data_IF_711757064721
#
_entry.id   IF_711757064721
#
_cell.length_a   1.000
_cell.length_b   1.000
_cell.length_c   1.000
_cell.angle_alpha   90.00
_cell.angle_beta   90.00
_cell.angle_gamma   90.00
#
_symmetry.space_group_name_H-M   'P 1'
#
loop_
_entity.id
_entity.type
_entity.pdbx_description
1 polymer ?
#
# COMPACT_ATOMS: atom_id res chain seq x y z
N UNK A 1 -42.37 -10.17 -32.55
CA UNK A 1 -41.72 -9.22 -33.29
C UNK A 1 -40.33 -9.97 -33.79
N UNK A 2 -39.73 -10.39 -34.75
CA UNK A 2 -38.42 -10.40 -35.54
C UNK A 2 -37.89 -9.41 -35.45
N UNK A 3 -37.19 -9.32 -34.63
CA UNK A 3 -35.73 -8.16 -34.68
C UNK A 3 -35.02 -8.46 -36.03
N UNK A 4 -35.69 -7.96 -37.01
CA UNK A 4 -34.43 -7.90 -38.57
C UNK A 4 -33.49 -7.14 -37.71
N UNK A 5 -32.37 -8.00 -37.25
CA UNK A 5 -31.24 -7.16 -37.86
C UNK A 5 -30.83 -6.33 -38.69
N UNK A 6 -30.52 -5.47 -38.59
CA UNK A 6 -30.36 -4.67 -39.96
C UNK A 6 -28.86 -4.81 -40.18
N UNK A 7 -28.29 -5.49 -41.24
CA UNK A 7 -27.46 -5.82 -41.84
C UNK A 7 -26.27 -4.50 -42.37
N UNK A 8 -25.28 -4.75 -41.43
CA UNK A 8 -24.00 -3.51 -41.43
C UNK A 8 -23.94 -3.49 -43.00
N UNK A 9 -24.23 -2.45 -44.04
CA UNK A 9 -23.70 -1.72 -45.03
C UNK A 9 -22.41 -1.30 -45.23
N UNK A 10 -21.76 -0.85 -43.66
CA UNK A 10 -20.43 -0.24 -43.50
C UNK A 10 -19.33 -1.52 -44.28
N UNK A 11 -18.82 -1.08 -45.15
CA UNK A 11 -17.76 -1.74 -45.95
C UNK A 11 -16.60 -1.42 -44.88
N UNK A 12 -16.05 -2.78 -44.22
CA UNK A 12 -14.79 -2.77 -42.87
C UNK A 12 -13.82 -2.45 -43.61
N UNK A 13 -13.34 -1.33 -42.87
CA UNK A 13 -11.60 -0.98 -43.25
C UNK A 13 -11.09 -2.07 -43.11
N UNK A 14 -10.55 -2.51 -44.07
CA UNK A 14 -9.39 -3.51 -44.13
C UNK A 14 -7.97 -3.15 -44.66
N UNK A 15 -7.07 -4.00 -44.07
CA UNK A 15 -5.99 -4.18 -44.94
C UNK A 15 -5.54 -5.20 -45.72
N UNK A 16 -5.19 -5.02 -46.77
CA UNK A 16 -4.83 -6.28 -47.00
C UNK A 16 -3.27 -6.60 -47.24
N UNK A 17 -3.31 -8.21 -46.40
CA UNK A 17 -2.12 -8.77 -46.13
C UNK A 17 -1.56 -10.19 -46.59
N UNK A 18 -0.42 -10.58 -46.46
CA UNK A 18 -0.18 -12.52 -46.41
C UNK A 18 0.90 -12.46 -45.30
N UNK A 19 0.95 -13.19 -44.65
CA UNK A 19 1.94 -14.26 -43.65
C UNK A 19 1.95 -15.57 -44.14
N UNK A 20 3.56 -15.64 -43.89
CA UNK A 20 4.27 -17.36 -44.24
C UNK A 20 4.27 -17.37 -42.97
N UNK A 21 3.52 -19.15 -42.65
CA UNK A 21 3.84 -19.28 -41.18
C UNK A 21 4.69 -20.90 -41.19
N UNK A 22 5.49 -21.10 -40.54
CA UNK A 22 5.63 -22.26 -40.36
C UNK A 22 5.61 -23.31 -39.28
N UNK A 23 4.82 -24.27 -39.47
CA UNK A 23 3.78 -25.09 -38.79
C UNK A 23 4.58 -25.76 -37.60
N UNK A 24 4.25 -26.09 -36.59
CA UNK A 24 4.23 -27.11 -35.78
C UNK A 24 4.83 -28.22 -35.93
N UNK A 25 4.65 -28.67 -35.04
CA UNK A 25 4.95 -30.41 -34.78
C UNK A 25 3.46 -31.51 -35.12
N UNK A 26 2.56 -30.79 -34.93
CA UNK A 26 1.33 -31.23 -34.90
C UNK A 26 1.08 -30.71 -36.38
N UNK A 27 1.69 -29.81 -37.54
CA UNK A 27 1.20 -29.81 -38.78
C UNK A 27 0.22 -28.35 -38.58
N UNK A 28 0.16 -27.56 -37.27
CA UNK A 28 -1.05 -26.59 -37.36
C UNK A 28 -0.56 -25.71 -37.37
N UNK A 29 -0.78 -24.32 -37.38
CA UNK A 29 -0.70 -22.89 -37.56
C UNK A 29 -1.44 -21.82 -36.19
N UNK A 30 -2.18 -22.79 -35.55
CA UNK A 30 -2.77 -22.56 -34.25
C UNK A 30 -4.14 -21.18 -34.46
N UNK A 31 -4.40 -21.57 -35.14
CA UNK A 31 -5.85 -20.87 -35.33
C UNK A 31 -7.28 -21.57 -35.45
N UNK A 32 -8.27 -20.75 -35.00
CA UNK A 32 -9.88 -21.31 -35.01
C UNK A 32 -10.45 -20.13 -36.38
N UNK A 33 -11.19 -20.88 -37.13
CA UNK A 33 -11.87 -20.26 -38.12
C UNK A 33 -13.16 -20.39 -37.81
N UNK A 34 -13.97 -19.20 -37.85
CA UNK A 34 -15.39 -18.83 -38.16
C UNK A 34 -15.73 -18.29 -39.59
N UNK A 35 -17.31 -18.82 -39.36
CA UNK A 35 -17.87 -18.00 -40.96
C UNK A 35 -17.93 -19.35 -42.08
N UNK A 36 -17.75 -18.75 -43.15
CA UNK A 36 -17.70 -19.69 -44.24
C UNK A 36 -19.25 -20.33 -44.93
N UNK A 37 -19.18 -20.66 -45.93
CA UNK A 37 -20.36 -20.80 -46.93
C UNK A 37 -21.20 -22.39 -45.64
N UNK A 38 -22.69 -21.73 -45.91
CA UNK A 38 -23.59 -21.34 -46.77
C UNK A 38 -23.71 -19.92 -45.74
N UNK A 39 -24.20 -19.60 -44.72
CA UNK A 39 -24.64 -18.60 -43.89
C UNK A 39 -24.05 -17.70 -43.92
N UNK A 40 -22.50 -17.47 -43.84
CA UNK A 40 -21.45 -16.35 -43.73
C UNK A 40 -20.62 -16.00 -45.44
N UNK A 41 -20.31 -15.14 -46.07
CA UNK A 41 -20.30 -14.66 -47.01
C UNK A 41 -18.43 -14.83 -46.48
N UNK A 42 -18.36 -14.38 -45.76
CA UNK A 42 -16.79 -14.16 -45.65
C UNK A 42 -15.66 -15.52 -44.35
N UNK A 43 -14.43 -15.66 -44.10
CA UNK A 43 -14.06 -16.87 -43.27
C UNK A 43 -13.26 -16.00 -42.25
N UNK A 44 -13.28 -15.93 -41.37
CA UNK A 44 -12.52 -15.22 -40.37
C UNK A 44 -11.94 -15.85 -39.07
N UNK A 45 -10.77 -15.50 -38.37
CA UNK A 45 -10.29 -16.18 -37.34
C UNK A 45 -11.50 -15.79 -36.44
N UNK A 46 -11.96 -16.62 -35.60
CA UNK A 46 -12.48 -16.85 -34.43
C UNK A 46 -11.15 -16.23 -32.82
N UNK A 47 -9.77 -17.23 -33.01
CA UNK A 47 -8.85 -17.07 -31.88
C UNK A 47 -8.27 -17.32 -32.60
N UNK A 48 -6.78 -17.16 -31.77
CA UNK A 48 -5.32 -17.37 -32.38
C UNK A 48 -5.22 -18.00 -30.98
N UNK A 49 -4.46 -19.15 -30.96
CA UNK A 49 -4.40 -20.10 -29.45
C UNK A 49 -2.62 -19.90 -29.16
N UNK A 50 -2.74 -19.70 -27.64
CA UNK A 50 -1.47 -19.16 -27.22
C UNK A 50 -0.28 -20.37 -27.52
N UNK A 51 0.90 -20.08 -27.47
CA UNK A 51 2.04 -20.70 -28.14
C UNK A 51 1.82 -21.58 -29.53
N UNK A 52 1.50 -20.98 -29.96
CA UNK A 52 1.83 -21.34 -31.66
C UNK A 52 2.09 -20.51 -32.39
N UNK A 53 2.22 -20.93 -33.60
CA UNK A 53 3.25 -20.30 -34.86
C UNK A 53 2.80 -19.05 -35.42
N UNK A 54 0.84 -18.80 -35.24
CA UNK A 54 0.34 -17.78 -35.48
C UNK A 54 0.53 -16.71 -34.19
N UNK A 55 0.26 -17.08 -32.78
CA UNK A 55 0.57 -16.66 -31.72
C UNK A 55 2.17 -15.71 -31.87
N UNK A 56 3.28 -16.57 -31.92
CA UNK A 56 4.56 -16.11 -31.79
C UNK A 56 4.99 -14.79 -32.86
N UNK A 57 4.28 -15.23 -34.22
CA UNK A 57 4.29 -14.33 -35.65
C UNK A 57 3.75 -13.09 -35.29
N UNK A 58 2.28 -13.18 -34.20
CA UNK A 58 1.44 -11.72 -33.57
C UNK A 58 0.89 -11.34 -34.96
N UNK A 59 1.05 -11.54 -36.39
CA UNK A 59 0.32 -10.88 -37.45
C UNK A 59 -1.07 -11.09 -37.47
N UNK A 60 -1.66 -12.35 -37.43
CA UNK A 60 -3.13 -12.96 -37.61
C UNK A 60 -3.25 -12.49 -36.37
N UNK A 61 -5.05 -12.27 -36.08
CA UNK A 61 -5.37 -12.04 -34.86
C UNK A 61 -6.90 -12.17 -35.20
N UNK A 62 -7.70 -12.24 -33.98
CA UNK A 62 -9.15 -12.01 -34.10
C UNK A 62 -9.90 -11.63 -34.74
N UNK A 63 -10.63 -12.35 -35.64
CA UNK A 63 -11.77 -10.73 -36.51
C UNK A 63 -10.89 -10.42 -37.47
N UNK A 64 -9.74 -10.86 -38.34
CA UNK A 64 -8.97 -10.65 -39.28
C UNK A 64 -9.86 -11.90 -40.35
N UNK A 65 -9.88 -11.53 -41.50
CA UNK A 65 -10.44 -11.95 -42.61
C UNK A 65 -9.68 -13.05 -43.32
N UNK A 66 -10.01 -14.14 -43.78
CA UNK A 66 -9.32 -15.13 -44.49
C UNK A 66 -9.42 -14.97 -46.27
N UNK A 67 -8.57 -14.66 -46.85
CA UNK A 67 -9.34 -14.09 -48.29
C UNK A 67 -8.07 -15.50 -49.04
N UNK A 68 -7.03 -16.19 -48.72
CA UNK A 68 -6.45 -17.39 -49.34
C UNK A 68 -5.47 -18.34 -48.67
N UNK A 69 -5.44 -19.30 -48.90
CA UNK A 69 -4.51 -20.13 -48.58
C UNK A 69 -3.29 -20.59 -49.60
N UNK A 70 -2.60 -20.39 -49.63
CA UNK A 70 -1.51 -20.50 -50.66
C UNK A 70 -1.57 -19.97 -52.06
N UNK A 71 -1.87 -19.06 -52.11
CA UNK A 71 -2.23 -18.28 -53.26
C UNK A 71 -4.01 -19.01 -53.70
N UNK A 72 -3.94 -19.57 -53.01
CA UNK A 72 -5.67 -19.85 -53.59
C UNK A 72 -6.88 -19.59 -52.58
N UNK A 73 -7.53 -18.99 -53.49
CA UNK A 73 -9.02 -18.07 -53.11
C UNK A 73 -10.07 -18.92 -52.05
N UNK A 74 -10.46 -18.31 -50.79
CA UNK A 74 -11.46 -19.48 -50.14
C UNK A 74 -13.06 -18.47 -49.54
N UNK A 75 -13.08 -17.69 -50.78
CA UNK A 75 -14.31 -17.17 -50.91
C UNK A 75 -15.99 -18.23 -51.05
N UNK A 76 -16.17 -18.32 -50.80
CA UNK A 76 -17.06 -19.16 -50.91
C UNK A 76 -17.50 -20.76 -50.58
N UNK A 77 -16.12 -21.23 -49.53
CA UNK A 77 -15.47 -22.06 -48.78
C UNK A 77 -16.19 -22.19 -47.96
N UNK A 78 -16.74 -23.40 -47.29
CA UNK A 78 -17.05 -23.80 -45.66
C UNK A 78 -15.82 -23.38 -44.60
N UNK A 79 -15.91 -22.98 -43.48
CA UNK A 79 -14.84 -23.09 -42.39
C UNK A 79 -13.81 -24.94 -42.10
N UNK A 80 -14.71 -25.94 -42.65
CA UNK A 80 -14.01 -27.47 -42.70
C UNK A 80 -13.28 -27.49 -44.07
N UNK A 81 -13.34 -27.10 -44.87
CA UNK A 81 -12.60 -26.99 -46.13
C UNK A 81 -10.91 -26.00 -46.35
N UNK A 82 -11.42 -24.37 -45.12
CA UNK A 82 -10.47 -24.12 -45.57
C UNK A 82 -9.62 -24.54 -44.18
N UNK A 83 -10.03 -25.34 -43.50
CA UNK A 83 -9.37 -25.70 -42.37
C UNK A 83 -8.07 -27.17 -42.92
N UNK A 84 -9.45 -28.15 -43.89
CA UNK A 84 -8.16 -28.71 -44.51
C UNK A 84 -7.82 -28.85 -45.46
N UNK A 85 -7.73 -27.12 -46.25
CA UNK A 85 -6.46 -26.38 -47.40
C UNK A 85 -5.24 -26.32 -46.22
N UNK A 86 -5.16 -25.42 -45.28
CA UNK A 86 -4.33 -25.50 -44.40
C UNK A 86 -3.50 -26.82 -44.37
N UNK A 87 -4.11 -27.71 -43.41
CA UNK A 87 -4.15 -28.91 -42.93
C UNK A 87 -2.72 -29.28 -44.18
N UNK A 88 -3.48 -29.41 -45.42
CA UNK A 88 -2.85 -30.12 -46.19
C UNK A 88 -1.83 -29.90 -46.97
N UNK A 89 -1.53 -28.49 -46.85
CA UNK A 89 0.12 -27.78 -47.15
C UNK A 89 0.89 -27.92 -45.70
N UNK A 90 2.19 -28.56 -46.15
CA UNK A 90 3.54 -29.26 -45.64
C UNK A 90 4.39 -28.05 -45.10
N UNK A 91 5.00 -28.06 -44.21
CA UNK A 91 6.16 -27.13 -43.90
C UNK A 91 5.47 -25.73 -43.12
N UNK A 92 5.47 -25.06 -44.60
CA UNK A 92 4.59 -23.88 -44.16
C UNK A 92 3.54 -23.73 -45.15
N UNK A 93 2.69 -22.86 -44.48
CA UNK A 93 1.74 -22.33 -45.09
C UNK A 93 0.92 -20.69 -45.18
N UNK A 94 0.89 -20.51 -46.26
CA UNK A 94 0.86 -18.41 -46.81
C UNK A 94 -0.69 -18.79 -46.34
N UNK A 95 -0.88 -17.39 -45.58
CA UNK A 95 -2.33 -17.55 -45.40
C UNK A 95 -2.41 -15.60 -45.74
N UNK A 96 -3.25 -15.51 -46.62
CA UNK A 96 -3.87 -14.16 -47.48
C UNK A 96 -4.77 -13.71 -46.24
N UNK A 97 -4.64 -12.73 -45.83
CA UNK A 97 -5.78 -11.47 -45.15
C UNK A 97 -6.39 -10.64 -45.20
N UNK A 98 -7.26 -10.06 -44.78
CA UNK A 98 -7.37 -8.63 -44.45
C UNK A 98 -8.01 -8.22 -42.82
N UNK A 99 -6.50 -7.45 -42.66
CA UNK A 99 -6.35 -7.42 -40.98
C UNK A 99 -7.60 -6.45 -40.92
N UNK A 100 -8.30 -6.60 -39.99
CA UNK A 100 -9.37 -5.70 -39.16
C UNK A 100 -9.06 -4.40 -38.58
N UNK A 101 -9.59 -3.22 -39.19
CA UNK A 101 -8.95 -1.82 -38.44
C UNK A 101 -10.18 -2.16 -37.69
N UNK A 102 -10.05 -1.95 -36.01
CA UNK A 102 -10.72 -2.28 -34.96
C UNK A 102 -10.44 -1.10 -34.03
N UNK A 103 -11.24 0.26 -33.59
CA UNK A 103 -11.34 0.69 -32.38
C UNK A 103 -11.76 -0.37 -31.36
N UNK A 104 -10.84 -0.55 -30.21
CA UNK A 104 -11.51 -0.83 -29.10
C UNK A 104 -12.68 0.02 -28.16
N UNK A 105 -12.76 1.22 -28.52
CA UNK A 105 -13.71 2.01 -27.76
C UNK A 105 -14.92 1.43 -28.39
N UNK A 106 -15.48 1.21 -29.50
CA UNK A 106 -16.37 1.17 -30.38
C UNK A 106 -17.39 -0.13 -29.65
N UNK A 107 -16.18 -1.22 -29.52
CA UNK A 107 -16.49 -2.77 -28.80
C UNK A 107 -17.20 -2.45 -27.63
N UNK A 108 -17.34 -1.39 -26.74
CA UNK A 108 -17.39 -1.07 -25.86
C UNK A 108 -19.15 -0.83 -25.38
N UNK A 109 -20.02 -1.53 -25.33
CA UNK A 109 -21.09 -1.59 -25.32
C UNK A 109 -22.00 -0.78 -23.83
N UNK A 110 -22.52 -0.63 -23.67
CA UNK A 110 -23.26 0.61 -22.45
C UNK A 110 -23.32 -0.50 -21.49
N UNK A 111 -23.59 -1.78 -21.57
CA UNK A 111 -23.79 -2.38 -20.98
C UNK A 111 -22.30 -2.79 -20.00
N UNK A 112 -21.14 -2.91 -20.92
CA UNK A 112 -19.98 -2.95 -20.03
C UNK A 112 -19.62 -1.56 -19.55
N UNK A 113 -19.98 -0.44 -19.53
CA UNK A 113 -19.76 0.62 -19.23
C UNK A 113 -20.65 0.63 -17.59
N UNK A 114 -21.71 0.22 -17.51
CA UNK A 114 -23.09 0.07 -16.59
C UNK A 114 -22.70 -1.15 -15.65
N UNK A 115 -21.43 -2.35 -16.05
CA UNK A 115 -21.11 -3.18 -15.54
C UNK A 115 -19.75 -2.62 -14.84
N UNK A 116 -18.69 -1.73 -15.24
CA UNK A 116 -17.92 -1.09 -15.06
C UNK A 116 -18.21 -0.20 -13.82
N UNK A 117 -18.81 0.38 -13.99
CA UNK A 117 -20.04 1.68 -13.04
C UNK A 117 -20.55 0.73 -11.57
N UNK A 118 -20.99 0.02 -11.77
CA UNK A 118 -21.81 -1.19 -10.67
C UNK A 118 -20.16 -1.57 -9.73
N UNK A 119 -19.49 -2.02 -10.72
CA UNK A 119 -18.30 -2.46 -10.35
C UNK A 119 -17.88 -1.41 -9.04
N UNK A 120 -17.35 -0.55 -9.72
CA UNK A 120 -16.82 0.68 -8.71
C UNK A 120 -17.16 0.84 -7.43
N UNK A 121 -18.76 1.16 -7.67
CA UNK A 121 -19.84 1.21 -6.47
C UNK A 121 -19.59 0.30 -5.49
N UNK A 122 -19.15 -0.87 -5.47
CA UNK A 122 -19.38 -2.00 -4.71
C UNK A 122 -18.25 -2.23 -4.74
N UNK A 123 -16.91 -2.35 -4.94
CA UNK A 123 -15.41 -2.07 -4.51
C UNK A 123 -15.05 -1.82 -3.09
N UNK A 124 -15.67 -0.72 -2.91
CA UNK A 124 -16.03 0.06 -1.61
C UNK A 124 -16.42 -0.78 -0.36
N UNK A 125 -17.64 -1.38 -0.91
CA UNK A 125 -18.72 -1.50 0.13
C UNK A 125 -18.15 -3.13 1.08
N UNK A 126 -18.41 -3.62 2.05
CA UNK A 126 -18.51 -5.06 2.99
C UNK A 126 -19.26 -6.07 1.74
N UNK A 127 -18.53 -7.38 2.37
CA UNK A 127 -19.35 -7.74 1.04
C UNK A 127 -20.94 -8.61 2.33
N UNK A 128 -21.45 -7.97 3.11
CA UNK A 128 -22.32 -8.56 3.85
C UNK A 128 -23.09 -6.74 3.61
N UNK A 129 -22.70 -5.88 3.07
CA UNK A 129 -23.52 -4.30 2.61
C UNK A 129 -23.70 -4.47 1.16
N UNK A 130 -22.73 -5.18 0.66
CA UNK A 130 -22.65 -5.69 -1.13
C UNK A 130 -24.25 -6.49 -1.42
N UNK A 131 -23.77 -7.55 -0.29
CA UNK A 131 -25.16 -8.39 -0.57
C UNK A 131 -26.94 -7.79 0.21
N UNK A 132 -26.60 -6.89 0.47
CA UNK A 132 -28.00 -6.44 1.47
C UNK A 132 -28.43 -5.17 0.39
N UNK A 133 -27.61 -4.70 -0.62
CA UNK A 133 -27.58 -3.87 -1.52
C UNK A 133 -27.91 -4.68 -3.04
N UNK A 134 -28.29 -5.78 -2.80
CA UNK A 134 -28.07 -6.84 -4.15
C UNK A 134 -27.05 -7.01 -5.08
N UNK A 135 -26.24 -6.41 -4.78
CA UNK A 135 -25.02 -6.12 -5.64
C UNK A 135 -23.67 -7.44 -5.91
N UNK A 136 -23.97 -8.20 -6.19
CA UNK A 136 -23.31 -9.72 -6.35
C UNK A 136 -21.44 -8.97 -6.81
N UNK A 137 -21.15 -9.63 -6.01
CA UNK A 137 -19.61 -9.21 -5.74
C UNK A 137 -18.28 -10.45 -6.16
N UNK A 138 -19.36 -11.58 -6.45
CA UNK A 138 -18.59 -13.42 -6.97
C UNK A 138 -17.59 -12.68 -8.33
N UNK A 139 -17.24 -11.96 -8.62
CA UNK A 139 -16.21 -11.83 -9.79
C UNK A 139 -14.77 -11.54 -8.74
N UNK A 140 -15.02 -10.89 -7.66
CA UNK A 140 -13.58 -10.19 -6.51
C UNK A 140 -13.66 -11.02 -5.51
N UNK A 141 -14.67 -11.49 -4.88
CA UNK A 141 -14.71 -12.01 -3.58
C UNK A 141 -13.98 -13.21 -3.46
N UNK A 142 -13.52 -14.20 -4.40
CA UNK A 142 -12.48 -15.07 -4.49
C UNK A 142 -11.66 -15.30 -5.08
N UNK A 143 -10.91 -14.18 -5.20
CA UNK A 143 -9.62 -14.25 -6.18
C UNK A 143 -8.62 -13.80 -5.17
N UNK A 144 -7.35 -14.62 -5.18
CA UNK A 144 -6.17 -15.15 -4.40
C UNK A 144 -5.79 -13.61 -3.90
N UNK A 145 -5.76 -12.59 -5.05
CA UNK A 145 -5.14 -11.22 -5.05
C UNK A 145 -5.58 -10.66 -4.30
N UNK A 146 -6.95 -10.92 -3.82
CA UNK A 146 -8.36 -9.66 -3.15
C UNK A 146 -7.24 -10.18 -1.14
N UNK A 147 -7.19 -11.62 -1.33
CA UNK A 147 -6.61 -11.90 0.18
C UNK A 147 -5.46 -11.68 0.01
N UNK A 148 -4.38 -11.29 -0.77
CA UNK A 148 -3.03 -10.61 -0.70
C UNK A 148 -3.33 -9.14 -0.29
N UNK A 149 -4.16 -8.66 -1.21
CA UNK A 149 -4.31 -7.25 -1.20
C UNK A 149 -4.69 -6.97 0.90
N UNK A 150 -5.67 -7.57 1.60
CA UNK A 150 -5.93 -7.88 2.67
C UNK A 150 -4.77 -7.60 3.64
N UNK A 151 -4.07 -9.52 3.30
CA UNK A 151 -2.80 -9.79 4.41
C UNK A 151 -1.88 -8.43 3.98
N UNK A 152 -1.65 -7.83 2.89
CA UNK A 152 -0.84 -6.66 2.46
C UNK A 152 -1.28 -5.11 3.54
N UNK A 153 -2.56 -5.01 4.07
CA UNK A 153 -3.35 -3.81 4.25
C UNK A 153 -3.05 -3.98 5.92
N UNK A 154 -3.39 -5.36 6.47
CA UNK A 154 -2.96 -5.89 8.34
C UNK A 154 -1.58 -6.09 8.09
N UNK A 155 -0.77 -6.19 7.41
CA UNK A 155 0.77 -6.23 7.48
C UNK A 155 1.12 -4.22 7.85
N UNK A 156 0.82 -3.56 6.53
CA UNK A 156 0.73 -2.07 7.12
C UNK A 156 0.11 -1.72 8.18
N UNK A 157 -0.96 -1.94 8.70
CA UNK A 157 -1.09 -1.55 9.96
C UNK A 157 -0.35 -1.64 11.53
N UNK A 158 0.47 -3.05 11.23
CA UNK A 158 1.16 -3.39 12.17
C UNK A 158 2.65 -3.00 12.17
N UNK A 159 2.96 -2.48 10.55
CA UNK A 159 3.96 -1.35 10.47
C UNK A 159 3.96 -0.08 11.15
N UNK A 160 2.56 0.19 10.78
CA UNK A 160 1.98 1.26 11.46
C UNK A 160 2.05 1.84 13.32
N UNK A 161 2.06 0.50 13.57
CA UNK A 161 1.74 0.66 14.81
C UNK A 161 4.20 0.49 15.64
N UNK A 162 4.79 -0.52 14.65
CA UNK A 162 5.59 -0.69 15.18
C UNK A 162 6.01 1.11 15.12
N UNK A 163 6.38 1.54 13.89
CA UNK A 163 6.91 2.77 13.62
C UNK A 163 6.31 3.51 14.76
N UNK A 164 5.23 4.05 14.90
CA UNK A 164 4.60 4.74 16.20
C UNK A 164 5.48 4.27 17.51
N UNK A 165 5.30 3.41 17.82
CA UNK A 165 6.09 2.63 19.23
C UNK A 165 7.69 3.35 19.09
N UNK A 166 8.41 2.63 18.56
CA UNK A 166 9.38 2.71 17.97
C UNK A 166 9.97 4.80 18.30
N UNK A 167 9.03 5.84 17.34
CA UNK A 167 8.95 7.02 17.88
C UNK A 167 8.93 6.98 19.35
N UNK A 168 8.09 6.59 20.05
CA UNK A 168 7.93 7.13 21.76
C UNK A 168 8.90 6.62 22.15
N UNK A 169 9.61 5.28 22.09
CA UNK A 169 10.93 5.09 22.76
C UNK A 169 11.74 6.07 22.49
N UNK A 170 12.56 6.05 21.21
CA UNK A 170 13.63 6.99 20.84
C UNK A 170 13.16 8.35 21.73
N UNK A 171 11.72 8.65 21.83
CA UNK A 171 11.54 9.86 22.62
C UNK A 171 11.78 9.85 24.00
N UNK A 172 11.20 8.81 24.61
CA UNK A 172 11.44 8.40 25.62
C UNK A 172 13.12 8.20 26.39
N UNK A 173 13.55 7.33 25.55
CA UNK A 173 15.45 7.51 25.26
C UNK A 173 16.22 8.95 25.06
N UNK A 174 15.54 10.07 24.27
CA UNK A 174 16.29 11.10 24.56
C UNK A 174 15.76 12.03 25.49
N UNK A 175 14.99 11.76 26.68
CA UNK A 175 14.35 12.46 27.63
C UNK A 175 15.50 11.81 28.63
N UNK A 176 15.34 10.45 28.63
CA UNK A 176 16.49 9.90 29.75
C UNK A 176 17.63 10.14 29.52
N UNK A 177 18.41 10.38 28.56
CA UNK A 177 19.73 10.73 28.36
C UNK A 177 20.10 12.74 28.42
N UNK A 178 19.06 12.91 28.72
CA UNK A 178 19.08 14.37 28.87
C UNK A 178 19.16 14.45 30.84
N UNK A 179 18.24 13.31 31.06
CA UNK A 179 18.18 13.40 32.80
C UNK A 179 19.54 12.37 33.27
N UNK A 180 20.40 12.10 32.66
CA UNK A 180 21.59 11.73 32.68
C UNK A 180 22.76 12.68 32.87
N UNK A 181 22.23 13.36 31.74
CA UNK A 181 23.24 14.51 31.48
C UNK A 181 22.97 15.17 33.02
N UNK A 182 21.72 15.74 33.30
CA UNK A 182 21.60 16.61 34.27
C UNK A 182 22.33 15.61 35.74
N UNK A 183 22.18 14.92 36.65
CA UNK A 183 22.81 13.75 37.15
C UNK A 183 24.33 13.96 36.71
N UNK A 184 24.79 13.72 35.53
CA UNK A 184 25.96 14.11 35.45
C UNK A 184 26.39 15.46 36.33
N UNK A 185 25.79 16.26 35.37
CA UNK A 185 25.76 18.14 36.23
C UNK A 185 25.88 18.42 37.85
N UNK A 186 25.05 18.03 38.15
CA UNK A 186 24.49 18.15 39.68
C UNK A 186 25.80 16.71 40.54
N UNK A 187 26.07 15.58 40.19
CA UNK A 187 27.34 15.06 41.05
C UNK A 187 28.54 15.44 40.70
N UNK A 188 28.31 16.19 39.83
CA UNK A 188 29.97 16.82 39.59
C UNK A 188 30.36 18.20 40.25
N UNK A 189 29.09 18.56 40.18
CA UNK A 189 28.89 20.14 42.01
C UNK A 189 29.00 19.79 43.26
N UNK A 190 27.84 18.20 43.27
CA UNK A 190 28.51 17.91 44.85
C UNK A 190 29.86 17.22 45.17
N UNK A 191 30.09 17.18 44.17
CA UNK A 191 31.84 16.43 44.08
C UNK A 191 32.67 17.20 44.21
N UNK A 192 33.06 18.83 44.19
CA UNK A 192 33.60 19.56 43.85
C UNK A 192 33.62 20.04 45.07
N UNK A 193 32.22 20.32 45.73
CA UNK A 193 31.99 20.60 47.19
C UNK A 193 32.33 19.86 48.28
N UNK A 194 32.20 18.89 48.21
CA UNK A 194 32.19 17.82 49.47
C UNK A 194 33.75 17.80 49.97
N UNK A 195 33.75 18.09 51.58
CA UNK A 195 35.07 18.30 52.34
C UNK A 195 35.63 17.02 52.23
N UNK A 196 34.57 15.33 52.16
CA UNK A 196 35.80 14.72 52.22
C UNK A 196 36.14 13.73 51.11
N UNK A 197 37.39 13.63 51.27
CA UNK A 197 37.98 13.15 49.43
C UNK A 197 37.49 12.06 49.02
N UNK A 198 37.29 10.77 50.01
CA UNK A 198 36.63 9.51 49.33
C UNK A 198 35.33 10.21 48.63
N UNK A 199 34.08 10.57 49.59
CA UNK A 199 32.99 11.09 48.66
C UNK A 199 32.83 12.18 47.80
N UNK A 200 33.91 13.08 47.88
CA UNK A 200 34.39 13.73 46.40
C UNK A 200 34.65 13.02 45.64
N UNK A 201 35.58 11.91 45.27
CA UNK A 201 36.23 11.04 44.39
C UNK A 201 34.61 9.98 43.52
N UNK A 202 34.02 9.75 44.75
CA UNK A 202 32.96 9.12 44.62
C UNK A 202 31.78 9.93 43.42
N UNK A 203 31.40 10.67 44.18
CA UNK A 203 30.55 12.07 43.26
C UNK A 203 31.21 12.33 41.58
N UNK A 204 32.42 12.36 41.76
CA UNK A 204 32.79 12.73 40.26
C UNK A 204 32.97 11.56 39.24
N UNK A 205 33.33 9.95 40.21
CA UNK A 205 33.32 8.98 39.48
C UNK A 205 31.48 9.08 38.40
N UNK A 206 30.53 9.15 39.77
CA UNK A 206 29.34 8.79 39.26
C UNK A 206 28.94 10.27 38.15
N UNK A 207 29.46 11.12 38.59
CA UNK A 207 29.33 11.97 37.31
C UNK A 207 29.37 11.99 35.97
N UNK A 208 30.60 11.03 36.00
CA UNK A 208 31.61 10.48 34.70
C UNK A 208 30.55 9.80 33.96
N UNK A 209 30.51 8.59 34.89
CA UNK A 209 29.30 7.77 34.88
C UNK A 209 28.03 7.42 33.93
N UNK A 210 27.18 8.85 34.18
CA UNK A 210 26.02 9.27 34.15
C UNK A 210 26.37 10.18 32.69
N UNK A 211 27.17 11.15 32.38
CA UNK A 211 27.95 11.93 31.54
C UNK A 211 28.23 10.81 29.89
N UNK A 212 28.48 9.61 30.79
CA UNK A 212 29.25 8.57 29.35
C UNK A 212 27.66 7.75 29.19
N UNK A 213 26.75 7.90 29.91
CA UNK A 213 25.80 6.74 29.33
C UNK A 213 24.89 7.78 28.79
N UNK A 214 25.13 9.15 28.79
CA UNK A 214 23.79 10.20 27.84
C UNK A 214 24.79 10.32 26.47
N UNK A 215 26.47 10.02 26.66
CA UNK A 215 26.79 9.76 25.28
C UNK A 215 26.30 8.70 24.55
N UNK A 216 26.33 7.46 24.84
CA UNK A 216 26.08 6.32 24.57
C UNK A 216 24.74 5.76 24.08
N UNK A 217 23.38 7.12 24.84
CA UNK A 217 22.28 7.03 24.61
C UNK A 217 22.29 7.94 22.97
N UNK A 218 23.00 9.26 23.59
CA UNK A 218 23.07 9.88 22.10
C UNK A 218 23.11 8.96 20.99
N UNK A 219 24.30 8.04 20.77
CA UNK A 219 24.71 7.51 19.64
C UNK A 219 23.44 6.42 19.44
N UNK A 220 22.93 5.78 20.68
CA UNK A 220 21.91 4.70 20.17
C UNK A 220 21.00 5.31 19.33
N UNK A 221 20.50 6.88 19.53
CA UNK A 221 19.52 7.55 19.02
C UNK A 221 19.90 7.70 17.76
N UNK A 222 20.99 7.73 17.38
CA UNK A 222 21.42 8.32 15.77
C UNK A 222 21.73 6.49 15.17
N UNK A 223 21.78 5.69 15.96
CA UNK A 223 22.14 4.13 14.85
C UNK A 223 20.27 3.87 14.44
N UNK A 224 19.76 3.75 15.55
CA UNK A 224 18.24 3.38 15.80
C UNK A 224 16.99 4.67 14.36
N UNK A 225 17.16 5.53 14.24
CA UNK A 225 16.60 6.93 13.76
C UNK A 225 16.64 6.60 11.90
N UNK A 226 17.71 6.12 11.46
CA UNK A 226 17.18 5.92 10.02
C UNK A 226 16.57 4.56 9.99
N UNK A 227 15.90 3.98 10.56
CA UNK A 227 15.34 2.67 10.60
C UNK A 227 13.80 3.35 10.83
N UNK A 228 13.74 4.23 11.12
CA UNK A 228 12.21 4.92 11.12
C UNK A 228 12.26 5.84 9.87
N UNK A 229 12.83 5.88 9.10
CA UNK A 229 12.89 6.23 7.50
C UNK A 229 12.87 5.15 6.78
N UNK A 230 13.14 4.30 6.67
CA UNK A 230 13.20 2.53 5.91
C UNK A 230 11.69 2.40 6.16
N UNK A 231 11.11 2.37 7.51
CA UNK A 231 10.10 1.76 8.01
C UNK A 231 8.66 2.75 6.92
N UNK A 232 9.21 4.32 7.42
CA UNK A 232 8.56 4.93 6.27
C UNK A 232 8.19 5.08 4.96
N UNK A 233 9.02 4.89 4.62
CA UNK A 233 9.29 4.54 2.94
C UNK A 233 8.68 3.10 2.17
N UNK A 234 8.70 2.54 3.14
CA UNK A 234 7.70 1.45 3.17
C UNK A 234 6.53 1.60 2.97
N UNK A 235 5.72 2.08 3.86
CA UNK A 235 4.42 2.22 4.48
C UNK A 235 3.88 3.29 3.48
N UNK A 236 4.60 4.54 3.12
CA UNK A 236 3.81 5.83 2.40
C UNK A 236 4.84 5.52 0.90
N UNK A 237 5.22 4.77 0.60
CA UNK A 237 5.56 4.32 -0.80
C UNK A 237 5.59 3.30 -1.34
N UNK A 238 6.25 2.03 -0.96
CA UNK A 238 6.04 0.85 -1.36
C UNK A 238 4.83 -0.02 -1.45
N UNK A 239 3.86 -0.07 -0.23
CA UNK A 239 2.66 -0.41 0.00
C UNK A 239 1.62 0.45 -1.07
N UNK A 240 1.55 1.62 -1.03
CA UNK A 240 0.32 2.43 -1.73
C UNK A 240 1.01 2.00 -3.58
N UNK A 241 1.99 2.11 -3.75
CA UNK A 241 1.95 1.45 -5.29
C UNK A 241 1.59 0.31 -5.69
N UNK A 242 1.90 -1.11 -4.95
CA UNK A 242 1.52 -2.35 -4.98
C UNK A 242 -0.13 -2.28 -4.86
N UNK A 243 -0.85 -1.58 -4.09
CA UNK A 243 -2.30 -1.55 -3.87
C UNK A 243 -2.67 -1.31 -5.22
N UNK A 244 -1.97 0.41 -6.01
CA UNK A 244 -2.53 0.95 -6.91
C UNK A 244 -2.13 -0.35 -7.93
N UNK A 245 -1.39 -1.03 -7.97
CA UNK A 245 -1.15 -1.98 -9.33
C UNK A 245 -2.37 -3.01 -9.14
N UNK A 246 -2.73 -3.79 -7.80
CA UNK A 246 -3.43 -4.44 -7.81
C UNK A 246 -4.67 -3.72 -8.09
N UNK A 247 -5.29 -3.34 -7.53
CA UNK A 247 -6.24 -2.09 -8.34
C UNK A 247 -6.65 -1.87 -9.91
N UNK A 248 -5.62 -1.79 -10.54
CA UNK A 248 -5.53 -1.70 -12.14
C UNK A 248 -5.70 -3.43 -12.60
N UNK A 249 -4.80 -4.02 -11.81
CA UNK A 249 -5.60 -5.61 -12.27
C UNK A 249 -7.11 -5.47 -12.49
N UNK A 250 -7.47 -5.44 -10.67
CA UNK A 250 -8.73 -5.76 -10.54
C UNK A 250 -9.72 -5.17 -11.85
N UNK A 251 -9.59 -4.37 -12.12
CA UNK A 251 -10.26 -3.17 -13.12
C UNK A 251 -10.02 -4.12 -14.71
N UNK A 252 -8.79 -4.64 -14.87
CA UNK A 252 -8.49 -5.25 -16.11
C UNK A 252 -9.35 -6.51 -16.22
N UNK A 253 -9.12 -7.33 -14.82
CA UNK A 253 -9.95 -8.50 -14.88
C UNK A 253 -11.14 -8.47 -14.67
N UNK A 254 -11.89 -7.20 -14.31
CA UNK A 254 -13.44 -7.11 -14.47
C UNK A 254 -13.83 -7.16 -16.30
N UNK A 255 -13.03 -6.14 -16.99
CA UNK A 255 -13.49 -6.17 -18.27
C UNK A 255 -13.03 -7.30 -19.24
N UNK A 256 -12.00 -8.19 -18.57
CA UNK A 256 -11.90 -9.30 -19.05
C UNK A 256 -13.20 -10.44 -19.08
N UNK A 257 -13.59 -10.57 -17.94
CA UNK A 257 -14.98 -11.38 -17.51
C UNK A 257 -16.11 -10.46 -18.53
N UNK A 258 -16.45 -9.50 -18.31
CA UNK A 258 -17.72 -8.85 -18.74
C UNK A 258 -17.60 -9.25 -20.15
N UNK A 259 -16.43 -9.03 -20.92
CA UNK A 259 -16.43 -9.39 -22.69
C UNK A 259 -16.74 -10.92 -22.37
N UNK A 260 -16.44 -11.54 -22.17
CA UNK A 260 -16.48 -12.76 -21.86
C UNK A 260 -18.26 -13.36 -21.99
N UNK A 261 -19.15 -12.86 -21.58
CA UNK A 261 -20.50 -13.55 -21.69
C UNK A 261 -20.78 -14.02 -23.31
N UNK A 262 -21.18 -14.83 -23.67
CA UNK A 262 -22.05 -15.01 -24.86
C UNK A 262 -22.50 -14.40 -25.67
N UNK A 263 -22.22 -13.81 -27.04
CA UNK A 263 -22.89 -12.80 -27.67
C UNK A 263 -23.73 -14.06 -28.68
N UNK A 264 -24.75 -13.23 -28.90
CA UNK A 264 -25.25 -13.97 -30.14
C UNK A 264 -24.65 -13.58 -31.60
N UNK A 265 -24.52 -14.89 -32.15
CA UNK A 265 -23.79 -14.83 -33.63
C UNK A 265 -25.00 -14.47 -34.51
N UNK A 266 -25.05 -13.27 -35.04
CA UNK A 266 -25.44 -12.30 -35.97
C UNK A 266 -25.13 -13.09 -37.15
N UNK A 267 -26.25 -13.56 -37.43
CA UNK A 267 -26.04 -14.59 -38.47
C UNK A 267 -25.02 -14.64 -39.70
N UNK A 268 -24.11 -14.01 -39.60
CA UNK A 268 -23.55 -13.22 -41.09
C UNK A 268 -21.86 -13.21 -40.77
N UNK A 269 -21.77 -13.42 -39.48
CA UNK A 269 -20.33 -12.41 -39.11
C UNK A 269 -19.58 -11.33 -39.10
N UNK A 270 -20.67 -10.55 -39.15
CA UNK A 270 -20.45 -8.41 -39.31
C UNK A 270 -19.37 -8.30 -38.64
N UNK A 271 -19.47 -6.66 -38.81
CA UNK A 271 -18.45 -5.95 -38.57
C UNK A 271 -18.79 -6.32 -37.23
N UNK A 272 -19.52 -6.12 -36.09
CA UNK A 272 -19.95 -5.87 -34.63
C UNK A 272 -19.38 -6.98 -34.46
N UNK A 273 -19.44 -8.40 -34.92
CA UNK A 273 -19.32 -9.62 -33.87
C UNK A 273 -17.28 -9.77 -34.22
N UNK A 274 -16.93 -9.39 -35.37
CA UNK A 274 -15.57 -9.58 -35.44
C UNK A 274 -14.90 -8.30 -34.38
N UNK A 275 -15.14 -7.19 -34.51
CA UNK A 275 -14.90 -6.10 -33.66
C UNK A 275 -14.87 -6.94 -31.88
N UNK A 276 -15.71 -7.93 -31.91
CA UNK A 276 -15.58 -7.96 -30.19
C UNK A 276 -15.09 -9.15 -29.73
N UNK A 277 -14.36 -9.76 -31.19
CA UNK A 277 -13.83 -11.06 -31.18
C UNK A 277 -12.17 -10.34 -31.10
N UNK A 278 -12.05 -8.95 -31.67
CA UNK A 278 -10.61 -8.32 -31.37
C UNK A 278 -10.80 -8.10 -29.76
N UNK A 279 -11.69 -7.43 -29.30
CA UNK A 279 -11.70 -6.61 -27.96
C UNK A 279 -11.69 -7.66 -26.97
N UNK A 280 -12.09 -8.74 -27.19
CA UNK A 280 -11.97 -10.41 -26.20
C UNK A 280 -10.80 -10.70 -26.11
N UNK A 281 -9.67 -10.78 -27.67
CA UNK A 281 -8.07 -11.49 -27.39
C UNK A 281 -7.26 -10.22 -26.61
N UNK A 282 -7.64 -8.85 -27.03
CA UNK A 282 -7.05 -7.79 -26.61
C UNK A 282 -7.15 -7.56 -24.94
N UNK A 283 -8.63 -7.42 -24.60
CA UNK A 283 -8.78 -8.08 -22.90
C UNK A 283 -7.82 -9.14 -22.14
N UNK A 284 -8.45 -10.10 -22.99
CA UNK A 284 -7.57 -11.48 -22.76
C UNK A 284 -5.69 -11.11 -22.31
N UNK A 285 -5.15 -10.76 -23.70
CA UNK A 285 -3.78 -10.14 -23.47
C UNK A 285 -3.43 -9.52 -22.24
N UNK A 286 -4.43 -8.63 -21.98
CA UNK A 286 -4.07 -7.42 -21.05
C UNK A 286 -3.79 -7.53 -19.94
N UNK A 287 -5.23 -8.85 -19.56
CA UNK A 287 -5.20 -9.51 -18.50
C UNK A 287 -4.03 -10.53 -17.86
N UNK A 288 -3.95 -11.06 -18.98
CA UNK A 288 -2.85 -11.86 -18.73
C UNK A 288 -1.52 -11.14 -18.46
N UNK A 289 -1.17 -10.48 -18.73
CA UNK A 289 0.04 -9.65 -18.84
C UNK A 289 0.17 -8.74 -17.55
N UNK A 290 -1.00 -8.50 -17.34
CA UNK A 290 -1.42 -7.74 -15.85
C UNK A 290 -1.50 -8.46 -14.56
N UNK A 291 -1.73 -9.82 -14.88
CA UNK A 291 -1.81 -10.48 -13.95
C UNK A 291 -0.41 -11.06 -13.21
N UNK A 292 0.36 -11.14 -14.50
CA UNK A 292 1.89 -11.78 -14.54
C UNK A 292 2.60 -10.65 -13.86
N UNK A 293 1.95 -9.18 -14.18
CA UNK A 293 3.05 -8.55 -13.67
C UNK A 293 3.27 -7.60 -11.78
N UNK A 294 1.49 -8.03 -11.93
CA UNK A 294 1.35 -7.94 -10.00
C UNK A 294 1.77 -9.25 -9.50
N UNK A 295 1.88 -10.22 -9.70
CA UNK A 295 2.33 -11.38 -9.43
C UNK A 295 3.81 -10.95 -8.98
N UNK A 296 4.75 -10.95 -9.80
CA UNK A 296 6.27 -10.43 -10.10
C UNK A 296 5.90 -9.14 -8.67
N UNK A 297 5.37 -8.35 -8.98
CA UNK A 297 5.59 -7.43 -8.49
C UNK A 297 5.36 -7.50 -6.40
N UNK A 298 3.92 -8.30 -6.22
CA UNK A 298 3.30 -9.01 -4.84
C UNK A 298 5.06 -9.56 -4.43
N UNK A 299 5.97 -10.61 -5.19
CA UNK A 299 6.90 -11.28 -4.94
C UNK A 299 8.01 -10.63 -4.64
N UNK A 300 8.52 -9.26 -5.20
CA UNK A 300 9.29 -8.38 -5.16
C UNK A 300 9.35 -7.77 -3.55
N UNK A 301 7.70 -7.62 -3.41
CA UNK A 301 7.55 -6.81 -2.55
C UNK A 301 7.98 -7.47 -1.25
N UNK A 302 8.03 -8.71 -1.53
CA UNK A 302 7.53 -9.91 -0.11
C UNK A 302 9.10 -10.03 0.20
N UNK A 303 9.90 -9.95 -1.05
CA UNK A 303 11.28 -10.33 -0.57
C UNK A 303 12.05 -9.09 0.05
N UNK A 304 12.01 -8.21 -0.56
CA UNK A 304 12.77 -6.69 -0.12
C UNK A 304 12.03 -6.79 1.10
N UNK A 305 10.84 -6.65 1.63
CA UNK A 305 10.22 -6.64 2.63
C UNK A 305 10.98 -7.04 4.05
N UNK A 306 11.08 -8.76 3.65
CA UNK A 306 11.91 -9.93 4.35
C UNK A 306 13.08 -9.32 5.20
N UNK A 307 13.92 -8.94 3.96
CA UNK A 307 15.28 -8.82 4.13
C UNK A 307 15.19 -6.87 4.53
N UNK A 308 14.49 -6.29 4.35
CA UNK A 308 14.42 -4.72 5.24
C UNK A 308 14.51 -5.14 6.59
N UNK A 309 13.51 -5.73 6.94
CA UNK A 309 12.49 -6.25 8.36
C UNK A 309 14.35 -6.87 9.18
N UNK A 310 14.57 -7.47 8.70
CA UNK A 310 15.22 -8.56 9.53
C UNK A 310 16.55 -7.62 10.14
N UNK A 311 16.97 -6.82 9.01
CA UNK A 311 18.21 -6.24 9.13
C UNK A 311 17.89 -5.01 9.85
N UNK A 312 16.66 -4.25 9.63
CA UNK A 312 16.10 -3.16 10.92
C UNK A 312 16.17 -4.07 12.20
N UNK A 313 15.22 -4.89 12.66
CA UNK A 313 15.63 -6.06 13.69
C UNK A 313 16.75 -5.90 14.17
N UNK A 314 17.83 -6.50 13.76
CA UNK A 314 19.26 -6.78 13.97
C UNK A 314 19.89 -5.55 14.77
N UNK A 315 19.65 -4.86 13.89
CA UNK A 315 20.06 -3.12 13.80
C UNK A 315 19.46 -2.89 15.22
N UNK A 316 18.29 -2.86 15.44
CA UNK A 316 17.52 -2.70 16.82
C UNK A 316 18.18 -3.39 18.18
N UNK A 317 18.13 -4.33 18.33
CA UNK A 317 18.61 -4.79 18.98
C UNK A 317 20.14 -4.97 19.40
N UNK A 318 20.93 -4.84 17.90
CA UNK A 318 21.90 -5.36 18.21
C UNK A 318 22.67 -2.92 18.77
N UNK A 319 21.79 -2.52 18.12
CA UNK A 319 21.80 -1.12 19.01
C UNK A 319 21.44 -0.91 20.26
N UNK A 320 20.45 -1.63 20.99
CA UNK A 320 19.95 -1.67 22.36
C UNK A 320 21.07 -2.81 23.37
N UNK A 321 21.52 -3.92 22.68
CA UNK A 321 22.50 -4.67 23.26
C UNK A 321 24.04 -3.74 23.73
N UNK A 322 24.18 -3.38 22.66
CA UNK A 322 25.50 -2.36 22.79
C UNK A 322 25.20 -1.25 23.96
N UNK A 323 24.45 -0.86 23.75
CA UNK A 323 24.08 0.48 24.82
C UNK A 323 24.13 -0.18 26.42
N UNK A 324 23.17 -1.13 26.71
CA UNK A 324 23.24 -1.64 27.79
C UNK A 324 24.66 -2.39 28.18
N UNK A 325 25.38 -2.91 27.58
CA UNK A 325 26.75 -3.31 27.72
C UNK A 325 27.77 -2.16 28.00
N UNK A 326 27.73 -1.29 27.51
CA UNK A 326 28.73 0.04 27.33
C UNK A 326 27.89 0.98 28.59
N UNK A 327 26.51 0.29 29.23
CA UNK A 327 26.31 1.31 30.11
C UNK A 327 26.77 0.11 31.81
N UNK A 328 26.99 -0.64 31.62
CA UNK A 328 27.17 -2.12 32.40
C UNK A 328 28.42 -1.74 32.75
N UNK A 329 29.35 -1.60 31.29
CA UNK A 329 31.10 -1.70 31.67
C UNK A 329 31.15 -0.38 32.85
N UNK A 330 30.83 0.80 31.85
CA UNK A 330 30.62 1.79 33.17
C UNK A 330 30.33 1.85 34.72
N UNK A 331 29.30 1.29 34.64
CA UNK A 331 28.41 1.30 35.87
C UNK A 331 29.36 0.35 36.92
N UNK A 332 30.00 -0.81 36.37
CA UNK A 332 30.61 -1.88 36.88
C UNK A 332 32.13 -1.21 37.39
N UNK A 333 32.53 -0.51 36.65
CA UNK A 333 33.91 0.46 37.04
C UNK A 333 33.57 1.47 38.04
N UNK A 334 32.40 1.89 37.83
CA UNK A 334 32.37 2.94 39.15
C UNK A 334 31.47 2.29 40.68
N UNK A 335 32.34 1.08 41.04
CA UNK A 335 32.05 0.57 42.22
C UNK A 335 32.87 1.35 43.60
N UNK A 336 32.02 2.36 43.87
CA UNK A 336 32.54 3.23 44.90
C UNK A 336 31.72 2.83 46.84
N UNK A 337 31.34 2.15 46.54
CA UNK A 337 30.44 1.53 47.80
C UNK A 337 31.38 0.78 48.52
N UNK A 338 31.13 1.09 50.20
CA UNK A 338 30.48 2.28 50.78
C UNK A 338 31.15 3.39 50.64
N UNK A 339 30.05 4.50 50.44
CA UNK A 339 30.16 5.66 50.65
C UNK A 339 30.26 6.45 51.91
N UNK A 340 31.55 6.70 52.63
CA UNK A 340 30.90 7.32 54.15
C UNK A 340 30.62 8.71 53.86
N UNK A 341 29.19 9.08 54.32
CA UNK A 341 28.99 10.52 54.31
C UNK A 341 29.08 11.34 55.67
N UNK A 342 29.85 11.73 56.00
CA UNK A 342 29.76 12.60 57.78
C UNK A 342 29.17 13.55 57.47
N UNK A 343 27.34 13.08 57.35
CA UNK A 343 26.12 14.32 57.61
C UNK A 343 26.74 15.43 59.08
N UNK A 344 26.96 14.72 60.04
CA UNK A 344 27.93 15.69 60.82
C UNK A 344 28.33 17.12 61.03
N UNK A 345 29.03 16.88 59.70
CA UNK A 345 29.89 18.01 58.98
C UNK A 345 28.60 19.40 58.53
N UNK A 346 27.55 18.45 57.27
CA UNK A 346 27.21 19.19 56.89
C UNK A 346 25.28 19.63 56.75
N UNK A 347 25.26 19.16 58.69
CA UNK A 347 24.16 19.66 58.91
C UNK A 347 23.73 21.70 59.50
N UNK A 348 23.44 22.14 59.42
CA UNK A 348 23.82 23.63 59.77
C UNK A 348 23.80 23.75 60.91
N UNK A 349 24.36 24.22 62.26
CA UNK A 349 24.68 24.55 63.82
C UNK A 349 23.17 25.23 63.65
N UNK A 350 22.31 24.97 63.97
CA UNK A 350 21.26 25.61 64.83
C UNK A 350 21.79 26.04 66.02
N UNK A 351 23.27 26.58 66.43
CA UNK A 351 23.94 26.98 67.92
C UNK A 351 23.23 28.42 68.00
N UNK A 352 22.40 28.40 69.06
CA UNK A 352 22.16 29.63 69.69
C UNK A 352 22.67 31.01 69.90
N UNK A 353 21.57 31.93 69.00
CA UNK A 353 21.81 33.03 69.57
C UNK A 353 20.21 33.27 70.65
N UNK A 354 20.62 33.94 71.98
CA UNK A 354 20.15 34.25 72.93
C UNK A 354 19.37 35.26 72.63
N UNK A 355 18.45 35.39 72.85
CA UNK A 355 17.63 36.74 72.88
C UNK A 355 16.30 36.45 73.59
N UNK A 356 16.34 36.63 74.98
CA UNK A 356 15.33 36.05 75.83
C UNK A 356 14.23 37.70 75.85
N UNK A 357 13.02 37.91 76.00
CA UNK A 357 12.21 38.45 76.27
C UNK A 357 10.59 37.79 76.62
N UNK A 358 10.38 38.03 77.82
CA UNK A 358 9.48 37.71 78.67
C UNK A 358 7.74 37.58 78.45
N UNK A 359 7.32 36.93 78.89
CA UNK A 359 5.44 36.58 78.99
C UNK A 359 5.29 37.96 79.38
N UNK A 360 4.32 38.62 78.96
CA UNK A 360 3.08 39.85 79.99
C UNK A 360 2.28 39.48 78.79
N UNK A 361 0.61 39.49 80.02
CA UNK A 361 -0.75 39.47 79.39
C UNK A 361 -0.86 40.99 79.80
N UNK A 362 -2.20 41.00 79.35
CA UNK A 362 -3.54 42.41 79.90
C UNK A 362 -3.08 43.27 78.91
N UNK A 363 -4.06 44.14 78.16
CA UNK A 363 -5.46 44.83 78.03
C UNK A 363 -5.85 45.28 77.49
N UNK A 364 -7.07 45.60 77.47
CA UNK A 364 -8.34 45.83 76.26
C UNK A 364 -8.21 47.62 75.89
N UNK A 365 -9.22 47.73 74.67
CA UNK A 365 -9.61 48.99 74.33
C UNK A 365 -9.53 49.20 72.82
N UNK A 366 -9.97 49.36 72.03
CA UNK A 366 -11.58 49.75 71.94
C UNK A 366 -11.87 50.78 71.19
N UNK A 367 -12.64 50.73 70.07
CA UNK A 367 -13.62 51.18 69.32
C UNK A 367 -14.03 50.71 67.51
N UNK A 368 -15.14 49.94 67.66
CA UNK A 368 -16.67 50.99 67.14
C UNK A 368 -16.58 51.70 65.80
N UNK A 369 -17.47 50.99 64.80
CA UNK A 369 -18.44 50.41 65.20
C UNK A 369 -19.37 50.51 63.28
N UNK A 370 -20.32 49.41 63.56
CA UNK A 370 -21.68 49.20 62.59
C UNK A 370 -21.03 49.64 61.08
N UNK A 371 -21.71 48.80 60.24
CA UNK A 371 -23.34 48.27 59.97
C UNK A 371 -23.55 49.25 58.35
N UNK A 372 -23.86 48.71 57.87
CA UNK A 372 -25.49 47.51 57.85
C UNK A 372 -25.48 47.72 56.39
N UNK A 373 -26.37 46.41 55.64
CA UNK A 373 -27.45 46.35 54.73
C UNK A 373 -27.93 47.33 53.68
N UNK A 374 -28.36 46.69 52.55
CA UNK A 374 -29.06 45.79 52.34
C UNK A 374 -29.65 45.50 51.06
N UNK A 375 -29.20 44.53 50.52
CA UNK A 375 -30.50 43.79 49.78
C UNK A 375 -31.42 44.04 48.21
N UNK A 376 -31.44 43.41 47.46
CA UNK A 376 -32.67 43.04 45.95
C UNK A 376 -32.37 43.38 44.75
N UNK A 377 -32.42 42.64 44.52
CA UNK A 377 -32.93 42.17 43.77
C UNK A 377 -33.39 41.73 42.07
N UNK A 378 -33.66 40.63 41.43
CA UNK A 378 -34.51 40.14 40.48
C UNK A 378 -33.66 40.16 39.05
N UNK A 379 -33.70 39.43 37.83
CA UNK A 379 -34.16 38.84 36.74
C UNK A 379 -33.35 39.77 35.81
N UNK A 380 -33.21 39.20 34.26
CA UNK A 380 -33.76 38.87 33.50
C UNK A 380 -33.07 37.92 32.52
N UNK A 381 -33.27 37.34 31.66
CA UNK A 381 -33.33 36.08 30.40
C UNK A 381 -32.93 37.01 29.50
N UNK A 382 -31.86 36.70 28.65
CA UNK A 382 -31.54 36.57 27.48
C UNK A 382 -30.99 36.98 26.27
N UNK A 383 -30.36 36.47 25.61
CA UNK A 383 -29.77 36.58 23.94
C UNK A 383 -28.60 37.09 23.43
N UNK A 384 -27.78 35.89 22.53
CA UNK A 384 -27.46 36.13 21.25
C UNK A 384 -25.96 36.94 21.46
N UNK A 385 -24.88 36.22 20.86
CA UNK A 385 -24.70 35.67 19.86
C UNK A 385 -23.07 36.16 19.25
N UNK A 386 -22.23 35.24 18.55
CA UNK A 386 -21.28 36.12 18.11
C UNK A 386 -19.72 35.47 17.99
N UNK A 387 -19.40 34.54 17.57
CA UNK A 387 -17.99 33.55 16.90
C UNK A 387 -16.96 34.28 17.51
N UNK A 388 -15.93 33.46 17.34
CA UNK A 388 -14.35 34.14 16.93
C UNK A 388 -13.39 33.00 17.44
N UNK A 389 -13.41 31.48 16.67
CA UNK A 389 -12.37 31.45 15.89
C UNK A 389 -10.75 32.01 16.25
N UNK A 390 -9.93 31.54 16.89
CA UNK A 390 -8.45 31.45 16.09
C UNK A 390 -7.99 29.95 16.52
N UNK A 391 -7.81 29.58 15.20
CA UNK A 391 -6.34 28.95 15.45
C UNK A 391 -5.05 29.17 15.53
N UNK A 392 -4.05 28.22 15.13
CA UNK A 392 -2.78 28.53 14.94
C UNK A 392 -1.39 29.27 16.20
N UNK A 393 -0.74 28.58 16.00
CA UNK A 393 0.47 27.97 15.81
C UNK A 393 1.02 26.52 16.34
#
# INVERSE_FOLDING_TARGET
>A
MDYELEEDKLGIPTVPGTVTLKKDSQNLIGISIGGGAQYCPCLYIVQVFDNTPAALDGTLAAGDEITGVNGKPVKGKTKVEVAKMIQAVQGEATIHYNKLQADPKQGKSLDIVLKKVKHRLVENMSSGTADALGLSRAILCNDGLVKKLEELERTAELYKGLMEHTKRLLRAFFELSQTHRAFGDVFSVIGVREPQAAASEAFVKFAEAHRNIEKYGIRLLKTIKPMLHDLNTYLHKAIPDTKLTIRKYLDVKFEYLALGEPLYRVSTGNYEYRLILRCRQEARTRFAKMRKDVLEKIELLDQKHVQDIVFQLQRFVSGMSRYYDECYAVLKEADVFPIEVDLSRTMINYGGQNTSYADDEEEEEGRRREGEEDRRGSSCQAENGAEKLIDDE
#
